data_IF_210913735098
#
_entry.id   IF_210913735098
#
_cell.length_a   1.000
_cell.length_b   1.000
_cell.length_c   1.000
_cell.angle_alpha   90.00
_cell.angle_beta   90.00
_cell.angle_gamma   90.00
#
_symmetry.space_group_name_H-M   'P 1'
#
loop_
_entity.id
_entity.type
_entity.pdbx_description
1 polymer ?
#
# COMPACT_ATOMS: atom_id res chain seq x y z
N UNK A 1 12.58 16.20 -3.39
CA UNK A 1 12.31 14.61 -3.50
C UNK A 1 13.36 13.69 -2.80
N UNK A 2 14.71 14.01 -3.71
CA UNK A 2 15.59 12.68 -3.85
C UNK A 2 16.11 13.21 -1.98
N UNK A 3 16.71 14.02 -1.47
CA UNK A 3 16.62 14.36 -0.37
C UNK A 3 16.00 13.52 0.86
N UNK A 4 14.67 13.48 0.46
CA UNK A 4 13.38 12.98 1.53
C UNK A 4 13.88 11.67 1.33
N UNK A 5 13.75 10.99 -0.34
CA UNK A 5 14.16 9.75 -0.39
C UNK A 5 15.16 9.20 0.23
N UNK A 6 16.51 9.77 0.59
CA UNK A 6 17.34 9.28 1.14
C UNK A 6 17.47 9.39 2.45
N UNK A 7 16.32 10.05 3.15
CA UNK A 7 16.30 10.34 5.04
C UNK A 7 15.17 8.36 4.75
N UNK A 8 14.60 8.30 4.19
CA UNK A 8 13.71 6.50 4.58
C UNK A 8 15.05 5.79 4.33
N UNK A 9 16.17 5.48 3.70
CA UNK A 9 17.01 4.76 3.42
C UNK A 9 17.60 4.12 5.13
N UNK A 10 17.67 5.55 5.77
CA UNK A 10 18.04 5.41 7.10
C UNK A 10 16.66 5.15 8.24
N UNK A 11 15.72 5.24 7.89
CA UNK A 11 14.84 5.69 8.73
C UNK A 11 14.17 4.63 10.13
N UNK A 12 14.95 4.95 10.94
CA UNK A 12 14.52 4.39 12.04
C UNK A 12 13.30 4.77 13.04
N UNK A 13 12.64 3.86 13.98
CA UNK A 13 11.81 4.37 15.27
C UNK A 13 12.44 5.39 16.07
N UNK A 14 11.78 6.71 16.15
CA UNK A 14 12.04 7.62 16.57
C UNK A 14 13.11 8.97 15.82
N UNK A 15 13.12 8.56 14.36
CA UNK A 15 14.04 9.32 13.69
C UNK A 15 13.20 10.40 13.45
N UNK A 16 13.74 11.61 12.29
CA UNK A 16 12.86 12.89 12.32
C UNK A 16 11.47 12.89 11.59
N UNK A 17 10.60 13.00 12.10
CA UNK A 17 9.09 12.95 11.58
C UNK A 17 9.00 14.51 11.01
N UNK A 18 9.58 15.19 11.00
CA UNK A 18 9.71 16.84 10.58
C UNK A 18 9.93 16.14 8.63
N UNK A 19 10.55 14.98 8.41
CA UNK A 19 11.07 14.39 7.14
C UNK A 19 9.92 13.67 6.36
N UNK A 20 9.35 12.90 7.67
CA UNK A 20 8.28 12.07 6.96
C UNK A 20 7.02 13.02 6.56
N UNK A 21 6.63 14.33 6.98
CA UNK A 21 5.61 14.90 7.08
C UNK A 21 5.76 16.05 5.84
N UNK A 22 7.26 16.31 5.58
CA UNK A 22 7.40 16.82 3.97
C UNK A 22 7.64 15.78 3.26
N UNK A 23 7.67 14.55 3.52
CA UNK A 23 7.37 13.86 1.95
C UNK A 23 5.75 13.70 1.86
N UNK A 24 4.89 13.37 3.19
CA UNK A 24 3.19 13.35 3.08
C UNK A 24 3.15 14.86 2.21
N UNK A 25 3.21 15.61 2.65
CA UNK A 25 3.02 17.18 2.08
C UNK A 25 3.28 16.82 0.22
N UNK A 26 4.16 16.23 0.05
CA UNK A 26 4.91 16.11 -1.19
C UNK A 26 3.54 15.63 -1.87
N UNK A 27 3.33 14.69 -1.68
CA UNK A 27 2.59 13.45 -2.23
C UNK A 27 0.74 14.26 -2.32
N UNK A 28 0.55 14.50 -1.02
CA UNK A 28 -0.46 15.88 -1.01
C UNK A 28 -0.91 16.50 -2.17
N UNK A 29 0.40 17.24 -2.13
CA UNK A 29 0.67 18.27 -3.51
C UNK A 29 0.86 17.87 -4.90
N UNK A 30 1.00 16.81 -4.54
CA UNK A 30 0.84 16.22 -6.06
C UNK A 30 -0.29 15.30 -6.32
N UNK A 31 -1.04 15.39 -5.62
CA UNK A 31 -2.61 15.13 -6.21
C UNK A 31 -3.55 15.72 -7.16
N UNK A 32 -3.69 14.97 -7.85
CA UNK A 32 -4.15 15.54 -9.38
C UNK A 32 -3.02 15.59 -10.42
N UNK A 33 -1.94 15.37 -10.10
CA UNK A 33 -0.93 15.50 -11.39
C UNK A 33 -0.26 14.06 -11.06
N UNK A 34 -0.78 12.73 -12.24
CA UNK A 34 -0.65 11.70 -12.21
C UNK A 34 0.78 11.70 -12.68
N UNK A 35 1.57 12.19 -13.17
CA UNK A 35 3.51 12.35 -13.55
C UNK A 35 3.99 12.45 -12.42
N UNK A 36 3.88 13.34 -11.15
CA UNK A 36 3.94 13.80 -10.26
C UNK A 36 4.61 12.46 -9.11
N UNK A 37 3.03 12.32 -9.35
CA UNK A 37 2.25 11.06 -8.53
C UNK A 37 3.29 9.75 -8.90
N UNK A 38 3.46 9.20 -10.10
CA UNK A 38 3.99 8.35 -10.66
C UNK A 38 5.21 8.46 -10.25
N UNK A 39 6.07 9.68 -10.43
CA UNK A 39 7.19 9.63 -9.68
C UNK A 39 7.75 9.81 -8.35
N UNK A 40 6.86 9.92 -7.15
CA UNK A 40 7.02 10.27 -6.33
C UNK A 40 7.06 8.31 -5.36
N UNK A 41 5.62 7.41 -6.37
CA UNK A 41 5.40 6.37 -6.45
C UNK A 41 6.64 5.50 -6.55
N UNK A 42 7.29 6.12 -7.74
CA UNK A 42 8.64 5.00 -8.20
C UNK A 42 9.74 5.12 -7.17
N UNK A 43 9.44 6.62 -7.06
CA UNK A 43 11.05 6.27 -5.99
C UNK A 43 10.77 5.91 -4.26
N UNK A 44 9.86 5.41 -3.92
CA UNK A 44 8.98 4.94 -2.34
C UNK A 44 9.46 2.91 -2.67
N UNK A 45 8.75 2.92 -3.95
CA UNK A 45 9.34 1.75 -4.76
C UNK A 45 10.82 1.15 -4.55
N UNK A 46 11.43 2.09 -5.08
CA UNK A 46 12.71 1.71 -5.42
C UNK A 46 13.48 1.98 -3.84
N UNK A 47 13.10 2.33 -2.39
CA UNK A 47 13.06 2.16 -1.28
C UNK A 47 12.63 1.11 -0.74
N UNK A 48 11.64 0.91 -0.79
CA UNK A 48 10.57 -0.60 -0.43
C UNK A 48 11.94 -2.07 -0.78
N UNK A 49 11.99 -1.58 -2.15
CA UNK A 49 12.45 -2.98 -2.31
C UNK A 49 14.31 -2.59 -2.08
N UNK A 50 14.59 -1.95 -1.06
CA UNK A 50 16.26 -1.91 -0.40
C UNK A 50 15.88 -2.39 0.65
N UNK A 51 17.04 -2.52 1.21
CA UNK A 51 17.22 -2.95 2.44
C UNK A 51 17.26 -1.93 3.55
N UNK A 52 16.08 -0.83 3.38
CA UNK A 52 15.92 0.09 3.88
C UNK A 52 15.14 -0.47 5.54
N UNK A 53 15.43 0.27 6.46
CA UNK A 53 14.78 -0.52 7.86
C UNK A 53 12.94 -0.60 7.66
N UNK A 54 12.86 -1.70 8.93
CA UNK A 54 11.29 -1.90 8.71
C UNK A 54 10.35 -0.75 8.93
N UNK A 55 11.07 0.21 9.68
CA UNK A 55 10.25 1.84 10.10
C UNK A 55 9.78 2.29 8.97
N UNK A 56 10.94 2.08 7.87
CA UNK A 56 10.58 2.92 6.42
C UNK A 56 10.12 2.35 5.35
N UNK A 57 10.15 0.77 5.42
CA UNK A 57 9.23 0.44 4.69
C UNK A 57 7.94 0.25 5.23
N UNK A 58 7.42 -0.15 6.39
CA UNK A 58 6.13 0.17 6.79
C UNK A 58 5.52 1.37 6.38
N UNK A 59 5.98 2.69 6.73
CA UNK A 59 5.80 3.68 6.61
C UNK A 59 5.03 3.82 5.01
N UNK A 60 6.21 3.32 3.96
CA UNK A 60 6.13 2.89 2.48
C UNK A 60 5.23 2.56 2.30
N UNK A 61 4.63 1.47 2.97
CA UNK A 61 3.08 0.36 2.61
C UNK A 61 2.29 1.40 3.14
N UNK A 62 2.11 2.21 4.09
CA UNK A 62 0.98 3.19 4.14
C UNK A 62 1.19 4.20 2.82
N UNK A 63 2.02 4.93 2.55
CA UNK A 63 1.88 5.70 1.21
C UNK A 63 1.58 4.89 0.59
N UNK A 64 2.03 3.82 0.35
CA UNK A 64 1.15 3.66 -1.57
C UNK A 64 0.06 3.03 -1.48
N UNK A 65 -0.47 2.82 0.04
CA UNK A 65 -2.08 2.05 0.11
C UNK A 65 -3.01 4.00 0.07
N UNK A 66 -2.28 4.58 0.22
CA UNK A 66 -2.55 6.03 -0.51
C UNK A 66 -3.16 6.68 -1.46
N UNK A 67 -1.68 5.84 -2.16
CA UNK A 67 -1.63 6.26 -3.46
C UNK A 67 -2.33 5.20 -4.42
N UNK A 68 -2.60 4.06 -4.23
CA UNK A 68 -3.86 3.36 -4.69
C UNK A 68 -3.52 2.93 -6.29
N UNK A 69 -2.31 2.48 -6.82
CA UNK A 69 -2.62 2.21 -8.15
C UNK A 69 -1.76 1.03 -8.30
N UNK A 70 -2.11 0.12 -9.74
CA UNK A 70 -1.64 -0.79 -10.12
C UNK A 70 -0.31 -1.00 -9.64
N UNK A 71 1.13 0.03 -9.51
CA UNK A 71 2.63 -0.47 -10.18
C UNK A 71 2.80 -0.53 -9.06
N UNK A 72 1.89 -0.25 -7.77
CA UNK A 72 2.73 -0.86 -6.21
C UNK A 72 2.35 -2.23 -6.06
N UNK A 73 1.29 -2.75 -6.74
CA UNK A 73 0.75 -4.42 -6.22
C UNK A 73 2.15 -5.50 -6.54
N UNK A 74 2.69 -5.49 -7.35
CA UNK A 74 3.59 -6.62 -7.52
C UNK A 74 4.73 -6.43 -6.37
N UNK A 75 5.14 -5.39 -5.97
CA UNK A 75 6.07 -5.19 -5.05
C UNK A 75 5.57 -5.15 -3.54
N UNK A 76 4.18 -5.04 -3.24
CA UNK A 76 3.79 -5.55 -2.04
C UNK A 76 3.37 -6.68 -2.11
N UNK A 77 2.89 -7.19 -3.05
CA UNK A 77 2.46 -8.56 -3.03
C UNK A 77 3.40 -9.56 -2.95
N UNK A 78 5.07 -9.68 -3.10
CA UNK A 78 6.45 -10.12 -3.25
C UNK A 78 6.82 -10.11 -1.65
N UNK A 79 6.17 -9.11 -0.70
CA UNK A 79 6.22 -8.74 0.59
C UNK A 79 5.72 -9.87 1.56
N UNK A 80 4.35 -10.06 1.04
CA UNK A 80 3.47 -11.18 1.51
C UNK A 80 4.09 -12.75 2.42
N UNK A 81 5.06 -12.96 1.57
CA UNK A 81 5.60 -14.46 2.69
C UNK A 81 6.56 -13.98 3.22
N UNK A 82 6.89 -12.74 3.94
CA UNK A 82 7.77 -12.35 4.52
C UNK A 82 7.17 -12.00 6.26
N UNK A 83 6.99 -12.58 7.10
CA UNK A 83 6.59 -12.65 8.61
C UNK A 83 6.92 -11.13 9.15
N UNK A 84 7.24 -10.30 9.17
CA UNK A 84 7.70 -9.08 9.76
C UNK A 84 7.34 -8.42 8.75
N UNK A 85 6.85 -8.47 7.60
CA UNK A 85 6.09 -7.44 6.78
C UNK A 85 5.13 -7.35 5.70
N UNK A 86 4.54 -8.96 6.09
CA UNK A 86 3.21 -8.94 5.17
C UNK A 86 1.69 -8.30 6.04
N UNK A 87 1.97 -8.31 7.61
CA UNK A 87 0.70 -7.26 7.89
C UNK A 87 0.82 -6.25 7.17
N UNK A 88 2.47 -5.75 7.05
CA UNK A 88 2.21 -4.05 6.04
C UNK A 88 1.48 -4.32 4.80
N UNK A 89 2.45 -4.91 4.37
CA UNK A 89 2.16 -5.13 2.85
C UNK A 89 0.52 -5.83 2.49
N UNK A 90 -0.52 -6.26 3.55
CA UNK A 90 -1.57 -6.98 3.18
C UNK A 90 -2.22 -5.75 3.60
N UNK A 91 -2.33 -5.11 4.23
CA UNK A 91 -3.05 -3.68 4.59
C UNK A 91 -3.19 -2.86 3.76
N UNK A 92 -1.92 -2.27 2.75
CA UNK A 92 -1.48 -1.90 1.74
C UNK A 92 -2.34 -2.07 0.92
N UNK A 93 -2.28 -3.69 0.29
CA UNK A 93 -3.10 -4.13 -0.72
C UNK A 93 -4.75 -4.29 -0.25
N UNK A 94 -5.70 -4.10 0.29
CA UNK A 94 -6.50 -4.23 1.21
C UNK A 94 -7.21 -3.10 0.70
N UNK A 95 -6.36 -1.85 0.80
CA UNK A 95 -6.56 -0.11 0.35
C UNK A 95 -6.87 0.03 -0.70
N UNK A 96 -5.97 -0.55 -1.78
CA UNK A 96 -5.85 -0.69 -2.81
C UNK A 96 -6.83 -0.75 -3.81
N UNK A 97 -7.64 0.60 -4.51
CA UNK A 97 -8.78 -0.02 -5.58
C UNK A 97 -9.24 -0.48 -6.12
N UNK A 98 -7.98 -1.33 -6.48
CA UNK A 98 -7.68 -2.26 -7.88
C UNK A 98 -8.11 -3.72 -7.87
N UNK A 99 -8.29 -4.36 -9.14
CA UNK A 99 -8.34 -6.25 -8.74
C UNK A 99 -7.72 -6.93 -9.09
N UNK A 100 -6.05 -6.04 -9.03
CA UNK A 100 -4.92 -6.46 -8.91
C UNK A 100 -4.29 -6.95 -7.76
N UNK A 101 -4.75 -6.31 -6.73
CA UNK A 101 -4.89 -6.08 -5.22
C UNK A 101 -5.34 -7.76 -4.94
N UNK A 102 -6.79 -7.74 -5.66
CA UNK A 102 -7.46 -9.24 -5.22
C UNK A 102 -6.92 -10.51 -5.61
N UNK A 103 -6.54 -9.76 -7.09
CA UNK A 103 -5.49 -11.17 -7.81
C UNK A 103 -4.07 -11.84 -7.24
N UNK A 104 -3.48 -10.21 -6.07
CA UNK A 104 -2.09 -10.79 -5.78
C UNK A 104 -2.57 -10.99 -4.32
N UNK A 105 -3.24 -10.68 -3.58
CA UNK A 105 -3.57 -11.85 -2.25
C UNK A 105 -4.12 -12.65 -2.56
N UNK A 106 -5.10 -13.65 -3.75
CA UNK A 106 -5.34 -14.73 -3.92
C UNK A 106 -4.13 -15.59 -4.13
N UNK A 107 -3.30 -15.24 -5.38
CA UNK A 107 -2.44 -15.77 -5.23
C UNK A 107 -0.67 -15.86 -4.54
N UNK A 108 -1.13 -14.79 -3.39
CA UNK A 108 -0.38 -15.12 -2.18
C UNK A 108 -0.58 -16.25 -1.30
N UNK A 109 -1.37 -17.06 -1.55
CA UNK A 109 -2.10 -18.26 -0.05
C UNK A 109 -1.57 -19.52 -0.37
N UNK A 110 -1.21 -19.36 -2.03
CA UNK A 110 -0.41 -20.93 -2.01
C UNK A 110 0.96 -20.84 -1.92
N UNK A 111 1.63 -19.67 -1.47
CA UNK A 111 2.78 -19.09 -0.87
C UNK A 111 3.08 -19.39 1.20
N UNK A 112 1.80 -18.51 1.56
CA UNK A 112 2.20 -18.56 2.94
C UNK A 112 0.89 -19.68 3.66
N UNK A 113 0.75 -19.93 4.46
CA UNK A 113 0.46 -20.65 6.02
C UNK A 113 0.22 -20.12 7.43
N UNK A 114 -0.22 -20.55 8.19
CA UNK A 114 -0.54 -19.90 9.30
C UNK A 114 -1.45 -18.72 9.44
N UNK A 115 -0.43 -17.99 10.15
CA UNK A 115 -1.06 -16.20 10.13
C UNK A 115 -1.37 -15.90 9.62
N UNK A 116 0.10 -15.86 8.73
CA UNK A 116 -0.01 -14.91 7.11
C UNK A 116 -1.32 -15.06 6.36
N UNK A 117 -1.68 -16.54 6.47
CA UNK A 117 -2.41 -17.13 5.71
C UNK A 117 -4.15 -16.58 5.72
N UNK A 118 -4.25 -16.24 7.00
CA UNK A 118 -5.15 -15.72 7.96
C UNK A 118 -5.56 -14.68 7.82
N UNK A 119 -4.76 -13.49 7.65
CA UNK A 119 -4.52 -12.63 7.33
C UNK A 119 -5.24 -12.16 6.17
N UNK A 120 -4.41 -12.94 5.38
CA UNK A 120 -4.74 -12.40 3.46
C UNK A 120 -6.12 -12.88 3.03
N UNK A 121 -6.72 -13.82 3.96
CA UNK A 121 -8.08 -14.49 3.68
C UNK A 121 -9.17 -13.25 4.24
N UNK A 122 -8.72 -12.65 5.67
CA UNK A 122 -9.53 -11.83 6.51
C UNK A 122 -9.78 -10.55 5.40
N UNK A 123 -8.28 -9.97 4.23
CA UNK A 123 -8.19 -9.34 3.96
C UNK A 123 -8.85 -8.94 2.75
N UNK A 124 -9.03 -10.39 1.76
CA UNK A 124 -9.99 -10.09 0.78
C UNK A 124 -11.53 -10.40 1.19
N UNK A 125 -11.91 -10.70 2.47
CA UNK A 125 -13.64 -10.65 2.96
C UNK A 125 -13.53 -9.26 3.03
N UNK A 126 -12.44 -8.17 3.34
CA UNK A 126 -13.01 -6.86 4.02
C UNK A 126 -12.87 -6.16 2.41
N UNK A 127 -12.66 -6.08 1.36
CA UNK A 127 -12.15 -5.90 -0.15
C UNK A 127 -13.66 -6.66 -0.57
N UNK A 128 -14.04 -7.50 -0.20
CA UNK A 128 -15.45 -8.31 -1.07
C UNK A 128 -16.71 -7.04 -0.22
N UNK A 129 -16.53 -6.96 1.11
CA UNK A 129 -17.63 -6.37 1.32
C UNK A 129 -17.60 -5.05 0.95
N UNK A 130 -16.14 -4.28 1.05
CA UNK A 130 -16.13 -2.85 0.26
C UNK A 130 -17.05 -2.65 -1.01
N UNK A 131 -16.50 -4.02 -1.72
CA UNK A 131 -17.16 -3.63 -3.48
C UNK A 131 -18.61 -3.78 -3.41
N UNK A 132 -19.10 -4.27 -2.40
CA UNK A 132 -20.69 -4.63 -2.37
C UNK A 132 -21.28 -3.37 -1.59
N UNK A 133 -20.47 -2.80 -0.71
CA UNK A 133 -21.31 -1.39 -0.58
C UNK A 133 -21.17 -0.23 -1.20
N UNK A 134 -20.35 -0.33 -2.57
CA UNK A 134 -20.04 0.25 -3.55
C UNK A 134 -21.33 0.17 -4.17
N UNK A 135 -21.93 -0.83 -4.95
CA UNK A 135 -22.91 -1.00 -5.60
C UNK A 135 -23.96 -1.09 -5.54
N UNK A 136 -24.60 -1.65 -3.55
CA UNK A 136 -25.58 -1.07 -3.21
C UNK A 136 -26.07 0.58 -2.68
N UNK A 137 -25.56 1.61 -3.37
CA UNK A 137 -25.58 2.63 -3.37
C UNK A 137 -26.10 3.52 -4.78
N UNK A 138 -26.08 2.56 -5.40
CA UNK A 138 -26.66 2.53 -6.97
C UNK A 138 -28.07 2.51 -7.11
N UNK A 139 -28.33 1.77 -6.86
CA UNK A 139 -29.65 1.61 -7.04
C UNK A 139 -31.06 1.84 -6.02
N UNK A 140 -30.74 2.80 -5.26
CA UNK A 140 -31.35 3.74 -4.45
C UNK A 140 -32.32 5.00 -5.02
N UNK A 141 -31.56 5.01 -6.23
CA UNK A 141 -32.41 6.33 -7.08
C UNK A 141 -32.80 6.60 -8.39
N UNK A 142 -33.79 5.36 -8.85
CA UNK A 142 -35.13 5.11 -9.74
C UNK A 142 -35.87 4.79 -9.02
N UNK A 143 -36.78 5.44 -8.01
CA UNK A 143 -37.97 5.57 -7.49
C UNK A 143 -38.24 6.95 -7.54
N UNK A 144 -38.84 7.26 -8.31
CA UNK A 144 -39.61 8.80 -8.62
C UNK A 144 -39.88 8.98 -9.74
#
# INVERSE_FOLDING_TARGET
>A
METLIAILRVYDWGGDRGSLMAIDASIVAAYGNAEKLAEIEQALLEVLQSEAPIPAKEYICRQLALIGTDRCVPVLAAMLPDAELSDQARLALEAIPTTLADEALRAALDKVEGDQRAGIVNSLDERKKRLVTSTEHLDANEIK
#
